data_IF_810522083609
#
_entry.id   IF_810522083609
#
_cell.length_a   1.000
_cell.length_b   1.000
_cell.length_c   1.000
_cell.angle_alpha   90.00
_cell.angle_beta   90.00
_cell.angle_gamma   90.00
#
_symmetry.space_group_name_H-M   'P 1'
#
loop_
_entity.id
_entity.type
_entity.pdbx_description
1 polymer ?
#
# COMPACT_ATOMS: atom_id res chain seq x y z
N UNK A 1 -19.98 -13.38 32.57
CA UNK A 1 -20.81 -12.74 31.94
C UNK A 1 -22.06 -13.69 31.83
N UNK A 2 -23.45 -13.31 31.98
CA UNK A 2 -24.76 -13.72 32.03
C UNK A 2 -25.32 -13.58 30.84
N UNK A 3 -25.84 -14.23 30.51
CA UNK A 3 -26.40 -14.17 29.17
C UNK A 3 -28.29 -12.70 29.17
N UNK A 4 -28.44 -12.34 30.08
CA UNK A 4 -29.23 -10.91 30.43
C UNK A 4 -28.18 -10.26 30.23
N UNK A 5 -27.25 -10.13 30.81
CA UNK A 5 -25.80 -9.13 30.37
C UNK A 5 -25.63 -8.18 29.00
N UNK A 6 -25.34 -9.63 28.37
CA UNK A 6 -25.48 -10.11 27.03
C UNK A 6 -26.54 -9.02 26.22
N UNK A 7 -27.50 -9.65 26.51
CA UNK A 7 -28.89 -8.49 25.58
C UNK A 7 -28.94 -7.26 25.54
N UNK A 8 -28.74 -6.93 27.31
CA UNK A 8 -28.58 -5.25 27.80
C UNK A 8 -27.26 -4.74 26.72
N UNK A 9 -26.30 -5.47 26.41
CA UNK A 9 -25.37 -5.21 26.03
C UNK A 9 -25.56 -4.96 24.17
N UNK A 10 -26.20 -5.43 23.80
CA UNK A 10 -26.86 -5.75 22.45
C UNK A 10 -27.81 -4.82 22.05
N UNK A 11 -28.78 -4.60 22.95
CA UNK A 11 -29.60 -3.05 22.89
C UNK A 11 -28.99 -1.96 23.23
N UNK A 12 -28.09 -1.81 23.70
CA UNK A 12 -27.38 -0.78 24.19
C UNK A 12 -26.60 -0.37 23.24
N UNK A 13 -25.80 -1.45 22.19
CA UNK A 13 -25.35 -1.18 21.04
C UNK A 13 -26.02 -0.79 19.92
N UNK A 14 -27.26 -1.29 19.40
CA UNK A 14 -27.92 -1.02 18.86
C UNK A 14 -28.58 0.30 18.90
N UNK A 15 -28.89 0.81 19.61
CA UNK A 15 -28.94 2.16 20.59
C UNK A 15 -28.27 3.21 20.07
N UNK A 16 -26.85 2.61 20.24
CA UNK A 16 -25.69 3.81 20.29
C UNK A 16 -25.63 4.58 18.83
N UNK A 17 -24.51 5.39 19.02
CA UNK A 17 -24.40 5.79 17.29
C UNK A 17 -22.83 4.41 16.77
N UNK A 18 -22.49 3.65 18.33
CA UNK A 18 -21.27 3.21 17.81
C UNK A 18 -21.38 1.98 16.61
N UNK A 19 -20.40 1.76 15.60
CA UNK A 19 -20.53 0.84 14.39
C UNK A 19 -19.58 -0.68 14.81
N UNK A 20 -18.85 -0.50 15.79
CA UNK A 20 -18.18 -1.74 16.03
C UNK A 20 -17.86 -1.62 17.84
N UNK A 21 -17.33 -3.10 18.29
CA UNK A 21 -17.37 -2.69 19.85
C UNK A 21 -16.58 -4.50 20.08
N UNK A 22 -15.49 -4.18 20.82
CA UNK A 22 -14.35 -5.52 20.87
C UNK A 22 -14.35 -5.51 22.58
N UNK A 23 -15.15 -6.87 23.29
CA UNK A 23 -14.88 -7.25 24.71
C UNK A 23 -14.10 -7.99 24.82
N UNK A 24 -13.07 -8.15 25.73
CA UNK A 24 -12.38 -9.27 25.99
C UNK A 24 -12.67 -9.01 27.33
N UNK A 25 -12.57 -10.29 28.45
CA UNK A 25 -12.72 -10.92 29.60
C UNK A 25 -12.34 -12.37 30.27
N UNK A 26 -11.06 -12.49 30.20
CA UNK A 26 -10.22 -13.82 30.43
C UNK A 26 -10.36 -14.20 29.53
N UNK A 27 -11.07 -15.96 29.67
CA UNK A 27 -11.87 -16.33 28.04
C UNK A 27 -12.59 -16.33 27.64
N UNK A 28 -13.61 -14.48 28.13
CA UNK A 28 -14.57 -14.78 27.16
C UNK A 28 -14.16 -13.28 25.97
N UNK A 29 -14.52 -13.72 24.74
CA UNK A 29 -14.38 -12.82 23.76
C UNK A 29 -15.94 -12.26 23.13
N UNK A 30 -16.27 -10.65 23.09
CA UNK A 30 -17.99 -10.67 22.51
C UNK A 30 -17.50 -9.28 21.62
N UNK A 31 -17.86 -9.79 20.15
CA UNK A 31 -17.09 -8.79 19.57
C UNK A 31 -18.74 -8.53 18.45
N UNK A 32 -19.22 -7.02 17.95
CA UNK A 32 -20.36 -6.08 17.39
C UNK A 32 -20.16 -5.51 16.47
N UNK A 33 -20.77 -5.84 15.68
CA UNK A 33 -20.28 -4.45 14.72
C UNK A 33 -21.92 -4.19 13.60
N UNK A 34 -21.99 -3.22 13.16
CA UNK A 34 -23.45 -2.78 12.77
C UNK A 34 -23.18 -2.78 10.87
N UNK A 35 -21.79 -2.91 10.74
CA UNK A 35 -21.56 -2.76 9.17
C UNK A 35 -22.18 -4.08 8.49
N UNK A 36 -23.08 -3.76 7.55
CA UNK A 36 -23.62 -5.32 7.05
C UNK A 36 -22.50 -5.99 5.81
N UNK A 37 -21.32 -5.96 5.78
CA UNK A 37 -20.29 -6.54 4.85
C UNK A 37 -20.36 -8.12 5.58
N UNK A 38 -21.29 -8.85 5.18
CA UNK A 38 -20.97 -10.63 5.63
C UNK A 38 -19.66 -10.40 4.48
N UNK A 39 -18.46 -11.25 5.09
CA UNK A 39 -17.64 -11.70 4.64
C UNK A 39 -16.08 -12.17 5.44
N UNK A 40 -17.30 -13.55 6.00
CA UNK A 40 -16.25 -14.57 6.29
C UNK A 40 -16.06 -15.44 5.41
N UNK A 41 -14.64 -15.23 4.92
CA UNK A 41 -14.67 -16.41 4.05
C UNK A 41 -13.24 -17.17 4.58
N UNK A 42 -14.42 -18.30 4.87
CA UNK A 42 -13.34 -19.58 5.32
C UNK A 42 -12.17 -19.97 4.54
N UNK A 43 -10.98 -19.97 4.66
CA UNK A 43 -10.20 -20.66 3.90
C UNK A 43 -9.57 -22.15 4.50
N UNK A 44 -10.15 -23.15 3.81
CA UNK A 44 -9.40 -24.38 4.20
C UNK A 44 -9.24 -24.56 2.49
N UNK A 45 -8.82 -25.67 1.99
CA UNK A 45 -7.43 -26.27 2.19
C UNK A 45 -6.84 -25.61 0.58
N UNK A 46 -4.88 -25.51 0.89
CA UNK A 46 -4.70 -25.73 -0.24
C UNK A 46 -2.98 -27.03 0.23
N UNK A 47 -2.89 -28.10 -0.14
CA UNK A 47 -2.36 -29.14 -0.53
C UNK A 47 -0.89 -29.07 -0.96
N UNK A 48 -0.26 -28.88 -0.30
CA UNK A 48 1.12 -28.90 -0.63
C UNK A 48 2.58 -30.41 -1.63
N UNK A 49 2.12 -29.79 -2.65
CA UNK A 49 2.77 -31.12 -3.52
C UNK A 49 4.56 -31.25 -2.89
N UNK A 50 4.35 -32.79 -3.16
CA UNK A 50 5.69 -32.92 -2.15
C UNK A 50 7.13 -32.85 -3.77
N UNK A 51 8.17 -33.16 -3.13
CA UNK A 51 9.01 -32.97 -4.37
C UNK A 51 9.65 -34.44 -4.34
N UNK A 52 9.90 -34.57 -5.01
CA UNK A 52 11.14 -35.60 -5.54
C UNK A 52 11.98 -35.56 -6.80
N UNK A 53 13.61 -35.85 -7.16
CA UNK A 53 13.88 -35.28 -8.20
C UNK A 53 14.55 -36.55 -8.50
N UNK A 54 15.64 -36.25 -9.75
CA UNK A 54 16.59 -36.98 -10.69
C UNK A 54 15.90 -37.88 -11.58
N UNK A 55 16.51 -37.00 -13.24
CA UNK A 55 17.07 -38.06 -13.70
C UNK A 55 17.85 -37.08 -14.82
N UNK A 56 19.45 -37.27 -15.30
CA UNK A 56 20.21 -36.62 -16.08
C UNK A 56 19.95 -36.95 -17.41
N UNK A 57 20.45 -36.46 -18.52
CA UNK A 57 20.85 -37.36 -19.98
C UNK A 57 20.27 -36.27 -21.34
N UNK A 58 21.00 -35.32 -21.74
CA UNK A 58 22.16 -35.05 -22.37
C UNK A 58 22.72 -34.66 -23.70
N UNK A 59 23.47 -34.02 -24.25
CA UNK A 59 24.17 -33.80 -25.80
C UNK A 59 23.09 -31.99 -25.81
N UNK A 60 24.55 -31.57 -26.03
CA UNK A 60 24.88 -30.83 -27.28
C UNK A 60 24.39 -30.19 -28.33
N UNK A 61 24.55 -29.15 -28.93
CA UNK A 61 24.97 -28.08 -30.21
C UNK A 61 24.81 -27.02 -29.32
N UNK A 62 25.68 -26.19 -30.51
CA UNK A 62 25.81 -24.63 -30.01
C UNK A 62 25.19 -23.91 -30.99
N UNK A 63 24.17 -22.98 -31.49
CA UNK A 63 24.15 -22.04 -32.44
C UNK A 63 23.95 -20.78 -32.17
N UNK A 64 24.57 -20.01 -32.46
CA UNK A 64 25.17 -18.39 -32.81
C UNK A 64 24.14 -17.57 -33.27
N UNK A 65 23.60 -16.15 -32.67
CA UNK A 65 23.05 -14.73 -32.72
C UNK A 65 21.94 -15.06 -32.81
N UNK A 66 20.85 -13.94 -32.68
CA UNK A 66 20.83 -12.36 -32.92
C UNK A 66 20.16 -11.74 -32.00
N UNK A 67 21.16 -10.83 -31.50
CA UNK A 67 20.56 -9.29 -30.63
C UNK A 67 19.51 -8.83 -31.52
N UNK A 68 18.07 -8.05 -30.42
CA UNK A 68 17.70 -6.76 -30.75
C UNK A 68 17.79 -6.70 -29.26
N UNK A 69 18.10 -5.55 -28.62
CA UNK A 69 17.70 -4.87 -27.67
C UNK A 69 16.59 -3.71 -28.32
N UNK A 70 15.55 -3.72 -27.75
CA UNK A 70 14.66 -2.32 -27.47
C UNK A 70 15.15 -1.76 -26.25
N UNK A 71 15.53 -0.58 -26.53
CA UNK A 71 15.32 0.55 -25.80
C UNK A 71 13.76 1.43 -26.09
N UNK A 72 13.09 1.74 -25.20
CA UNK A 72 12.22 2.83 -24.70
C UNK A 72 12.78 4.04 -24.37
N UNK A 73 13.29 4.54 -24.86
CA UNK A 73 14.00 6.35 -24.07
C UNK A 73 13.30 6.89 -23.26
N UNK A 74 14.00 7.06 -21.87
CA UNK A 74 13.69 7.84 -20.52
C UNK A 74 14.68 8.63 -20.91
N UNK A 75 14.58 9.41 -21.18
CA UNK A 75 14.73 10.83 -20.92
C UNK A 75 15.98 10.54 -19.40
N UNK A 76 16.80 10.95 -19.18
CA UNK A 76 17.75 11.19 -18.07
C UNK A 76 18.14 12.38 -17.98
N UNK A 77 17.51 13.18 -17.09
CA UNK A 77 17.89 14.94 -16.87
C UNK A 77 19.01 14.30 -15.63
N UNK A 78 20.44 14.82 -16.68
CA UNK A 78 21.74 15.53 -15.67
C UNK A 78 21.67 15.29 -14.22
N UNK A 79 22.68 14.13 -13.85
CA UNK A 79 23.28 14.08 -12.83
C UNK A 79 24.18 15.74 -11.81
N UNK A 80 23.19 17.03 -11.80
CA UNK A 80 23.77 17.51 -10.83
C UNK A 80 22.49 18.44 -9.93
N UNK A 81 22.00 17.95 -9.58
CA UNK A 81 20.65 18.59 -8.74
C UNK A 81 20.82 17.43 -7.60
N UNK A 82 20.67 17.96 -6.23
CA UNK A 82 20.89 17.37 -5.15
C UNK A 82 19.45 16.96 -4.59
N UNK A 83 19.16 16.24 -5.25
CA UNK A 83 17.56 14.98 -5.19
C UNK A 83 17.62 14.41 -3.63
N UNK A 84 16.27 14.75 -3.52
CA UNK A 84 16.00 14.03 -2.19
C UNK A 84 14.78 13.04 -2.25
N UNK A 85 14.84 11.75 -1.75
CA UNK A 85 13.55 10.91 -2.24
C UNK A 85 12.56 11.09 -0.96
N UNK A 86 11.05 10.92 -1.31
CA UNK A 86 10.08 11.34 -0.33
C UNK A 86 9.61 9.36 -0.27
N UNK A 87 9.76 8.50 0.43
CA UNK A 87 9.66 7.21 0.77
C UNK A 87 8.39 6.92 1.13
N UNK A 88 7.88 5.76 1.38
CA UNK A 88 6.85 5.26 1.90
C UNK A 88 7.34 4.71 3.14
N UNK A 89 6.39 5.31 4.08
CA UNK A 89 6.65 4.50 5.45
C UNK A 89 6.02 3.33 6.01
N UNK A 90 5.40 3.15 5.14
CA UNK A 90 4.41 2.00 5.44
C UNK A 90 4.28 1.12 3.83
N UNK A 91 3.31 -0.30 4.00
CA UNK A 91 3.06 -1.28 3.17
C UNK A 91 1.77 -1.26 3.22
N UNK A 92 1.20 -0.73 1.27
CA UNK A 92 0.06 -0.73 1.32
C UNK A 92 0.03 -0.33 -0.13
N UNK A 93 -1.12 -0.01 -0.81
CA UNK A 93 -1.71 0.59 -2.29
C UNK A 93 -2.12 2.16 -1.98
N UNK A 94 -1.13 2.92 -2.91
CA UNK A 94 -0.79 4.40 -2.85
C UNK A 94 -2.23 5.15 -3.53
N UNK A 95 -2.76 5.85 -3.62
CA UNK A 95 -3.15 6.98 -4.08
C UNK A 95 -2.64 8.63 -4.17
N UNK A 96 -2.65 8.87 -5.54
CA UNK A 96 -2.25 9.89 -6.02
C UNK A 96 -3.42 11.30 -5.72
N UNK A 97 -4.71 10.74 -5.41
CA UNK A 97 -5.53 11.33 -5.73
C UNK A 97 -6.41 11.24 -3.73
N UNK A 98 -6.93 12.32 -3.62
CA UNK A 98 -7.92 12.35 -2.38
C UNK A 98 -9.09 11.81 -2.71
N UNK A 99 -9.48 11.64 -3.95
CA UNK A 99 -10.79 11.14 -3.74
C UNK A 99 -10.46 10.47 -5.71
N UNK A 100 -11.48 10.23 -6.30
CA UNK A 100 -11.92 9.25 -7.82
C UNK A 100 -11.79 10.46 -8.55
N UNK A 101 -12.49 11.51 -8.39
CA UNK A 101 -12.92 12.68 -9.14
C UNK A 101 -11.65 14.05 -9.16
N UNK A 102 -11.21 13.61 -7.84
CA UNK A 102 -10.38 15.10 -7.68
C UNK A 102 -8.79 15.18 -8.13
N UNK A 103 -7.95 16.09 -8.69
CA UNK A 103 -6.70 15.97 -8.50
C UNK A 103 -5.46 15.43 -8.02
N UNK A 104 -4.63 15.24 -8.59
CA UNK A 104 -3.55 14.66 -7.39
C UNK A 104 -3.24 15.98 -6.33
N UNK A 105 -2.46 15.41 -5.60
CA UNK A 105 -1.78 16.24 -4.05
C UNK A 105 -0.93 17.02 -4.52
N UNK A 106 -0.27 16.43 -5.23
CA UNK A 106 1.08 16.84 -6.17
C UNK A 106 1.19 16.71 -7.71
N UNK A 107 1.76 17.72 -8.73
CA UNK A 107 2.15 16.89 -9.96
C UNK A 107 4.00 17.64 -10.10
N UNK A 108 4.43 16.85 -10.74
CA UNK A 108 5.98 17.51 -11.42
C UNK A 108 5.81 18.97 -11.30
N UNK A 109 6.98 19.42 -11.00
CA UNK A 109 6.94 21.37 -11.02
C UNK A 109 6.49 21.57 -9.68
N UNK A 110 5.60 21.51 -8.88
CA UNK A 110 5.25 21.65 -7.76
C UNK A 110 5.97 21.79 -6.58
N UNK A 111 5.99 23.05 -6.24
CA UNK A 111 6.57 22.99 -4.70
C UNK A 111 6.09 22.43 -3.68
N UNK A 112 6.71 22.11 -2.32
CA UNK A 112 6.07 21.35 -1.31
C UNK A 112 6.87 22.09 -0.45
N UNK A 113 6.87 22.16 0.90
CA UNK A 113 7.09 21.91 2.42
C UNK A 113 7.10 20.55 3.32
N UNK A 114 8.20 20.55 4.08
CA UNK A 114 8.17 19.54 5.31
C UNK A 114 6.86 19.64 6.11
N UNK A 115 5.43 18.69 5.74
CA UNK A 115 4.66 18.43 6.20
C UNK A 115 3.55 18.44 5.09
N UNK A 116 3.84 18.83 4.59
CA UNK A 116 2.56 19.02 3.07
C UNK A 116 1.98 17.47 2.53
N UNK A 117 1.08 17.21 2.86
CA UNK A 117 0.28 15.87 1.97
C UNK A 117 0.78 16.35 0.64
N UNK A 118 1.60 14.48 0.80
CA UNK A 118 1.64 14.16 -1.03
C UNK A 118 0.77 13.32 -1.98
N UNK A 119 0.73 12.48 -0.58
CA UNK A 119 -0.29 11.20 -1.45
C UNK A 119 -1.01 10.89 -0.12
N UNK A 120 -1.74 9.10 -0.30
CA UNK A 120 -1.62 8.63 0.63
C UNK A 120 -1.73 7.36 0.65
N UNK A 121 -1.01 6.02 1.55
CA UNK A 121 -1.06 4.78 1.67
C UNK A 121 -2.29 4.28 2.29
N UNK A 122 -3.06 3.64 1.39
CA UNK A 122 -3.84 2.23 2.34
C UNK A 122 -3.55 1.38 3.05
N UNK A 123 -3.21 1.25 4.03
CA UNK A 123 -2.96 -0.13 4.93
C UNK A 123 -3.97 -0.47 5.70
N UNK A 124 -4.57 -1.66 5.39
CA UNK A 124 -5.36 -2.23 6.42
C UNK A 124 -6.84 -1.39 6.52
N UNK A 125 -7.49 -0.64 5.85
CA UNK A 125 -8.46 0.03 5.38
C UNK A 125 -8.28 1.37 6.19
N UNK A 126 -6.94 1.37 6.36
CA UNK A 126 -6.76 3.08 6.69
C UNK A 126 -5.53 3.89 5.68
N UNK A 127 -6.89 4.82 5.21
CA UNK A 127 -6.21 6.24 4.51
C UNK A 127 -5.16 6.89 5.28
N UNK A 128 -3.58 6.82 4.94
CA UNK A 128 -2.85 7.10 5.71
C UNK A 128 -2.41 7.93 4.84
N UNK A 129 -2.06 9.58 5.09
CA UNK A 129 -1.69 10.49 4.54
C UNK A 129 0.25 10.15 4.63
N UNK A 130 0.52 10.69 3.48
CA UNK A 130 2.27 10.65 3.06
C UNK A 130 2.52 12.55 3.29
N UNK A 131 3.45 12.72 4.07
CA UNK A 131 4.08 14.07 3.96
C UNK A 131 5.33 14.28 3.90
N UNK A 132 5.09 15.40 2.64
CA UNK A 132 6.87 15.46 2.44
C UNK A 132 8.18 15.53 3.43
N UNK A 133 9.20 15.36 3.31
CA UNK A 133 9.84 15.07 4.76
C UNK A 133 11.03 16.48 4.10
N UNK A 134 11.01 17.01 3.21
CA UNK A 134 12.03 18.04 3.00
C UNK A 134 11.06 19.23 2.15
N UNK A 135 11.65 20.44 1.99
CA UNK A 135 11.50 21.63 1.32
C UNK A 135 11.93 21.29 0.16
N UNK A 136 11.00 21.55 -1.24
CA UNK A 136 11.86 21.31 -2.68
C UNK A 136 10.77 21.72 -3.56
N UNK A 137 11.06 21.19 -5.10
CA UNK A 137 10.41 20.87 -5.95
C UNK A 137 10.31 19.71 -6.53
N UNK A 138 8.98 18.78 -6.55
CA UNK A 138 9.09 17.53 -7.31
C UNK A 138 9.70 17.25 -8.48
N UNK A 139 10.52 16.99 -8.37
CA UNK A 139 11.02 16.28 -9.94
C UNK A 139 10.51 15.14 -10.61
N UNK A 140 10.35 14.18 -10.24
CA UNK A 140 9.45 12.81 -10.06
C UNK A 140 8.55 11.84 -9.88
N UNK A 141 7.57 11.62 -10.11
CA UNK A 141 6.58 10.75 -9.17
C UNK A 141 6.93 9.05 -9.92
N UNK A 142 7.28 8.26 -8.95
CA UNK A 142 7.95 7.24 -8.78
C UNK A 142 6.60 5.90 -8.75
N UNK A 143 5.87 6.63 -8.59
CA UNK A 143 4.85 5.25 -8.48
C UNK A 143 3.88 5.80 -9.52
N UNK A 144 2.50 5.03 -9.34
CA UNK A 144 1.43 4.82 -10.51
C UNK A 144 0.01 5.65 -9.26
N UNK A 145 -0.82 5.67 -9.80
CA UNK A 145 -1.89 5.81 -8.86
C UNK A 145 -2.71 3.99 -8.64
N UNK A 146 -2.88 3.85 -7.10
CA UNK A 146 -3.07 2.49 -6.91
C UNK A 146 -2.10 1.31 -7.22
N UNK A 147 -1.17 1.54 -7.14
CA UNK A 147 0.19 1.09 -7.04
C UNK A 147 0.31 0.33 -5.57
N UNK A 148 0.77 -0.91 -5.41
CA UNK A 148 1.52 -1.51 -4.86
C UNK A 148 2.25 -1.09 -4.00
N UNK A 149 2.89 -0.22 -2.74
CA UNK A 149 4.31 0.45 -1.98
C UNK A 149 4.44 -0.55 -1.28
N UNK A 150 6.25 -0.35 -0.73
CA UNK A 150 6.86 -1.27 0.04
C UNK A 150 7.51 -0.39 0.58
N UNK A 151 7.44 -0.88 2.29
CA UNK A 151 8.28 0.42 3.37
C UNK A 151 9.73 0.66 2.50
N UNK A 152 9.71 1.93 2.72
CA UNK A 152 10.96 2.86 2.31
C UNK A 152 11.12 2.26 0.81
N UNK A 153 10.12 2.10 0.25
CA UNK A 153 10.17 2.39 -1.26
C UNK A 153 9.89 4.18 -1.67
N UNK A 154 10.75 4.29 -2.66
CA UNK A 154 10.48 5.71 -2.96
C UNK A 154 9.58 6.18 -3.83
N UNK A 155 8.95 7.68 -3.68
CA UNK A 155 7.26 7.47 -4.03
C UNK A 155 7.76 8.78 -5.16
N UNK A 156 8.18 9.86 -4.58
CA UNK A 156 8.31 11.06 -4.69
C UNK A 156 10.39 11.50 -5.14
N UNK A 157 10.56 11.94 -6.22
CA UNK A 157 11.73 12.81 -5.91
C UNK A 157 11.74 13.99 -6.12
N UNK A 158 12.92 14.54 -5.71
CA UNK A 158 12.54 16.43 -4.80
C UNK A 158 13.62 16.84 -5.04
N UNK A 159 13.55 18.05 -5.55
CA UNK A 159 14.70 18.73 -5.61
C UNK A 159 14.70 19.84 -4.92
N UNK A 160 15.94 19.85 -4.06
CA UNK A 160 16.14 20.69 -2.59
C UNK A 160 16.36 22.25 -4.04
N UNK A 161 14.71 23.09 -2.90
CA UNK A 161 15.59 24.05 -3.00
C UNK A 161 16.71 24.73 -2.17
N UNK A 162 17.39 25.80 -3.34
CA UNK A 162 18.70 26.37 -2.36
C UNK A 162 18.23 27.56 -1.74
#
# INVERSE_FOLDING_TARGET
MQLEEVKALLTQFDQSTLTEFDLREGSFELYMNKNTVSGRSAVEPVVQPQETPVAASGVSVPVETVSVVEETPTNTPTANEKTEEITSPIVGIVYLQPAPDKENFVKVGDTVKTGDVVCIVEAMKLMNEITATVDGVITEILVNNEDVVEFGQPLFRVAKGE
#
